data_IF_634761157099
#
_entry.id   IF_634761157099
#
_cell.length_a   1.000
_cell.length_b   1.000
_cell.length_c   1.000
_cell.angle_alpha   90.00
_cell.angle_beta   90.00
_cell.angle_gamma   90.00
#
_symmetry.space_group_name_H-M   'P 1'
#
loop_
_entity.id
_entity.type
_entity.pdbx_description
1 polymer ?
#
# COMPACT_ATOMS: atom_id res chain seq x y z
N UNK A 1 18.49 63.35 61.96
CA UNK A 1 17.36 63.73 61.56
C UNK A 1 16.50 62.05 61.37
N UNK A 2 15.90 61.43 62.17
CA UNK A 2 15.44 60.44 62.32
C UNK A 2 14.24 59.74 61.43
N UNK A 3 14.03 58.25 61.11
CA UNK A 3 13.30 57.96 59.91
C UNK A 3 12.98 56.27 61.10
N UNK A 4 11.31 56.86 61.11
CA UNK A 4 11.28 55.55 61.66
C UNK A 4 10.46 54.52 60.76
N UNK A 5 10.79 53.47 61.20
CA UNK A 5 10.45 51.93 60.74
C UNK A 5 9.10 51.79 61.57
N UNK A 6 8.15 51.00 60.49
CA UNK A 6 6.82 50.72 60.73
C UNK A 6 7.17 49.61 60.54
N UNK A 7 7.02 48.84 61.48
CA UNK A 7 6.90 46.69 61.44
C UNK A 7 5.53 46.33 61.18
N UNK A 8 5.16 46.09 59.80
CA UNK A 8 3.76 45.42 59.67
C UNK A 8 3.86 43.71 60.48
N UNK A 9 3.04 43.46 60.96
CA UNK A 9 2.93 42.46 61.43
C UNK A 9 1.72 41.58 60.71
N UNK A 10 2.61 40.53 60.41
CA UNK A 10 1.58 39.18 59.48
C UNK A 10 1.12 38.16 60.19
N UNK A 11 -0.47 38.02 60.39
CA UNK A 11 -1.00 37.52 61.11
C UNK A 11 -1.11 36.34 59.98
N UNK A 12 -0.49 34.63 60.49
CA UNK A 12 -1.19 33.46 59.56
C UNK A 12 -2.24 33.04 60.44
N UNK A 13 -3.60 33.04 59.45
CA UNK A 13 -4.65 32.21 59.36
C UNK A 13 -4.39 30.88 58.74
N UNK A 14 -3.96 29.91 59.25
CA UNK A 14 -3.98 28.35 59.13
C UNK A 14 -5.75 28.03 58.65
N UNK A 15 -6.11 28.32 57.88
CA UNK A 15 -7.74 27.59 57.52
C UNK A 15 -7.08 26.53 56.65
N UNK A 16 -7.23 25.42 57.63
CA UNK A 16 -7.96 23.62 57.17
C UNK A 16 -8.75 23.71 56.07
N UNK A 17 -8.42 23.37 54.76
CA UNK A 17 -9.83 22.93 53.99
C UNK A 17 -9.52 21.52 53.83
N UNK A 18 -10.83 21.19 53.84
CA UNK A 18 -10.95 19.32 53.36
C UNK A 18 -10.22 19.05 52.13
N UNK A 19 -9.52 18.02 51.41
CA UNK A 19 -8.83 17.72 50.66
C UNK A 19 -10.00 17.19 50.10
N UNK A 20 -10.38 17.49 48.66
CA UNK A 20 -11.47 17.18 47.97
C UNK A 20 -10.34 16.79 47.18
N UNK A 21 -10.16 15.22 47.20
CA UNK A 21 -9.78 14.15 46.46
C UNK A 21 -10.73 14.41 44.79
N UNK A 22 -10.38 15.13 43.61
CA UNK A 22 -11.15 14.77 42.79
C UNK A 22 -10.10 14.05 42.17
N UNK A 23 -10.93 12.78 41.46
CA UNK A 23 -11.21 11.71 41.36
C UNK A 23 -11.22 12.02 39.85
N UNK A 24 -9.63 12.57 39.16
CA UNK A 24 -9.66 12.85 37.54
C UNK A 24 -9.66 11.15 37.36
N UNK A 25 -10.63 10.94 36.67
CA UNK A 25 -10.63 9.46 36.05
C UNK A 25 -9.35 9.66 35.16
N UNK A 26 -8.57 8.75 35.24
CA UNK A 26 -7.80 8.62 34.27
C UNK A 26 -8.57 8.35 32.83
N UNK A 27 -8.55 9.01 32.29
CA UNK A 27 -8.74 9.38 30.30
C UNK A 27 -7.87 8.33 30.15
N UNK A 28 -8.32 7.06 29.77
CA UNK A 28 -7.40 6.10 29.04
C UNK A 28 -6.44 6.55 28.30
N UNK A 29 -5.32 6.52 28.41
CA UNK A 29 -4.36 7.07 27.04
C UNK A 29 -5.00 6.64 25.65
N UNK A 30 -5.27 7.67 24.97
CA UNK A 30 -5.55 7.30 23.71
C UNK A 30 -4.57 6.52 23.21
N UNK A 31 -4.59 5.38 22.25
CA UNK A 31 -3.60 4.50 21.74
C UNK A 31 -3.81 4.57 20.45
N UNK A 32 -2.84 4.67 19.71
CA UNK A 32 -2.80 5.40 18.68
C UNK A 32 -1.94 4.35 17.80
N UNK A 33 -2.14 4.09 16.54
CA UNK A 33 -1.13 3.15 15.64
C UNK A 33 -0.93 3.73 14.39
N UNK A 34 0.19 3.98 14.14
CA UNK A 34 0.46 4.65 12.71
C UNK A 34 1.02 3.68 11.91
N UNK A 35 0.35 3.64 10.94
CA UNK A 35 0.82 2.81 9.01
C UNK A 35 0.62 3.65 8.41
N UNK A 36 1.25 2.91 7.44
CA UNK A 36 2.12 3.63 6.37
C UNK A 36 2.24 3.24 5.88
N UNK A 37 2.41 3.20 4.17
CA UNK A 37 3.43 2.41 2.85
C UNK A 37 2.73 2.18 1.91
N UNK A 38 2.37 1.29 1.31
CA UNK A 38 2.20 1.02 -0.07
C UNK A 38 0.47 1.52 -0.28
N UNK A 39 0.68 2.46 -1.28
CA UNK A 39 -0.52 3.38 -1.83
C UNK A 39 -1.83 1.80 -2.78
N UNK A 40 -0.95 1.02 -3.35
CA UNK A 40 -2.12 -0.34 -3.57
C UNK A 40 -3.07 -0.70 -1.92
N UNK A 41 -2.29 -0.51 -0.68
CA UNK A 41 -2.68 -0.77 0.40
C UNK A 41 -3.83 -0.19 0.76
N UNK A 42 -3.63 1.78 0.35
CA UNK A 42 -3.89 2.45 1.26
C UNK A 42 -5.64 2.70 1.49
N UNK A 43 -6.42 2.13 0.51
CA UNK A 43 -7.96 2.42 0.51
C UNK A 43 -8.41 1.08 1.30
N UNK A 44 -7.51 -0.09 1.56
CA UNK A 44 -8.23 -1.32 2.20
C UNK A 44 -7.80 -0.99 3.88
N UNK A 45 -6.29 -0.60 4.03
CA UNK A 45 -6.08 -0.27 5.46
C UNK A 45 -6.75 1.15 5.44
N UNK A 46 -7.65 2.21 5.07
CA UNK A 46 -8.08 3.05 5.51
C UNK A 46 -9.50 2.32 6.20
N UNK A 47 -9.90 1.53 5.33
CA UNK A 47 -11.34 0.79 5.64
C UNK A 47 -11.22 0.03 6.75
N UNK A 48 -9.88 -0.52 6.79
CA UNK A 48 -9.94 -1.31 8.14
C UNK A 48 -9.58 -0.70 9.21
N UNK A 49 -9.16 0.30 8.83
CA UNK A 49 -9.04 1.62 10.61
C UNK A 49 -10.31 1.92 10.74
N UNK A 50 -11.12 2.45 9.63
CA UNK A 50 -12.24 2.58 9.74
C UNK A 50 -13.28 1.83 10.57
N UNK A 51 -13.73 0.89 9.63
CA UNK A 51 -14.33 -0.57 11.03
C UNK A 51 -13.77 -0.58 12.08
N UNK A 52 -12.27 -1.09 12.39
CA UNK A 52 -11.75 -0.87 13.49
C UNK A 52 -11.80 -0.23 14.60
N UNK A 53 -11.67 1.75 14.29
CA UNK A 53 -12.37 2.55 15.20
C UNK A 53 -13.83 2.86 15.58
N UNK A 54 -14.58 1.95 15.03
CA UNK A 54 -15.97 1.92 15.49
C UNK A 54 -16.36 0.78 16.14
N UNK A 55 -15.74 -0.18 16.50
CA UNK A 55 -15.49 -1.30 17.21
C UNK A 55 -15.04 -1.34 18.67
N UNK A 56 -13.41 -0.25 18.36
CA UNK A 56 -13.06 0.19 19.36
C UNK A 56 -12.62 2.10 19.32
N UNK A 57 -13.65 2.50 19.69
CA UNK A 57 -13.35 3.69 19.74
C UNK A 57 -12.41 4.48 20.61
N UNK A 58 -11.29 4.11 21.66
CA UNK A 58 -10.53 4.33 22.52
C UNK A 58 -9.38 4.42 21.67
N UNK A 59 -9.09 3.27 20.32
CA UNK A 59 -7.92 3.72 19.60
C UNK A 59 -8.23 4.33 18.61
N UNK A 60 -6.89 5.18 18.03
CA UNK A 60 -7.13 5.75 16.70
C UNK A 60 -5.70 5.02 15.74
N UNK A 61 -6.48 5.10 14.59
CA UNK A 61 -5.11 4.62 13.69
C UNK A 61 -5.17 6.00 12.64
N UNK A 62 -4.10 6.44 12.28
CA UNK A 62 -3.38 6.88 11.28
C UNK A 62 -3.22 6.21 10.07
N UNK A 63 -3.97 6.53 8.79
CA UNK A 63 -3.00 5.64 7.45
C UNK A 63 -2.83 6.49 6.75
N UNK A 64 -1.24 6.48 6.25
CA UNK A 64 -0.34 7.09 5.03
C UNK A 64 0.17 6.67 4.14
N UNK A 65 -0.66 6.80 2.35
CA UNK A 65 0.17 6.21 1.56
C UNK A 65 1.79 6.71 1.36
N UNK A 66 2.07 6.53 0.02
CA UNK A 66 3.84 7.10 -0.03
C UNK A 66 4.29 5.94 -0.91
N UNK A 67 4.04 4.60 -0.73
CA UNK A 67 4.72 3.42 -1.56
C UNK A 67 4.96 2.94 -0.73
N UNK A 68 5.51 1.56 -1.12
CA UNK A 68 6.25 0.67 0.21
C UNK A 68 7.31 0.78 0.67
N UNK A 69 8.10 1.45 -0.20
CA UNK A 69 9.47 1.94 -0.08
C UNK A 69 9.86 2.78 1.13
N UNK A 70 8.57 3.82 1.09
CA UNK A 70 8.49 4.64 2.27
C UNK A 70 7.75 4.11 3.72
N UNK A 71 7.21 3.28 3.35
CA UNK A 71 6.43 2.58 4.65
C UNK A 71 7.88 1.58 5.76
N UNK A 72 8.44 0.81 4.45
CA UNK A 72 9.15 0.25 5.17
C UNK A 72 10.50 0.92 5.66
N UNK A 73 10.59 1.94 5.09
CA UNK A 73 11.76 3.47 5.57
C UNK A 73 11.42 3.60 6.77
N UNK A 74 10.36 3.84 6.90
CA UNK A 74 9.39 4.78 8.05
C UNK A 74 9.57 3.86 9.31
N UNK A 75 9.61 2.09 9.47
CA UNK A 75 9.39 0.77 10.29
C UNK A 75 10.93 1.07 10.64
N UNK A 76 11.64 0.98 9.64
CA UNK A 76 13.26 0.90 9.96
C UNK A 76 13.27 1.96 10.86
N UNK A 77 13.33 3.25 10.80
CA UNK A 77 13.51 4.44 11.46
C UNK A 77 12.47 4.46 12.85
N UNK A 78 11.62 3.94 12.88
CA UNK A 78 11.31 3.79 14.36
C UNK A 78 9.71 4.99 14.23
N UNK A 79 9.26 4.94 12.95
CA UNK A 79 8.57 5.98 12.96
C UNK A 79 7.09 5.64 12.97
N UNK A 80 6.69 4.39 12.92
CA UNK A 80 5.65 3.94 12.42
C UNK A 80 5.64 2.37 13.21
N UNK A 81 4.03 1.93 13.14
CA UNK A 81 3.62 0.77 13.82
C UNK A 81 3.36 -0.14 12.85
N UNK A 82 2.81 -0.34 11.99
CA UNK A 82 2.88 -0.97 10.79
C UNK A 82 3.52 -0.05 9.13
N UNK A 83 4.26 -1.02 8.78
CA UNK A 83 4.43 -0.46 7.33
C UNK A 83 3.91 -1.57 6.21
N UNK A 84 2.93 -1.20 5.25
CA UNK A 84 2.28 -1.61 4.34
C UNK A 84 2.73 -2.11 3.34
N UNK A 85 2.85 -2.67 2.59
CA UNK A 85 4.10 -3.23 1.44
C UNK A 85 2.78 -3.84 0.09
N UNK A 86 3.49 -3.71 -1.03
CA UNK A 86 2.90 -4.58 -1.91
C UNK A 86 4.04 -5.30 -2.93
N UNK A 87 4.98 -5.77 -2.03
CA UNK A 87 6.33 -6.74 -2.46
C UNK A 87 7.13 -7.15 -1.04
N UNK A 88 7.32 -8.14 -1.37
CA UNK A 88 8.50 -8.29 0.13
C UNK A 88 9.72 -7.55 0.35
N UNK A 89 10.29 -7.17 1.43
CA UNK A 89 11.12 -6.18 2.03
C UNK A 89 12.46 -7.24 0.68
N UNK A 90 12.91 -6.03 0.46
CA UNK A 90 14.45 -6.64 0.09
C UNK A 90 15.74 -7.00 0.89
N UNK A 91 16.28 -7.65 0.81
CA UNK A 91 17.30 -8.42 1.43
C UNK A 91 18.36 -7.25 2.14
N UNK A 92 18.50 -5.92 1.49
CA UNK A 92 19.41 -4.85 2.04
C UNK A 92 18.37 -3.97 2.99
N UNK A 93 17.04 -4.20 2.68
CA UNK A 93 16.40 -3.42 3.89
C UNK A 93 16.01 -3.75 5.32
N UNK A 94 15.77 -5.01 5.12
CA UNK A 94 16.34 -6.38 6.28
C UNK A 94 17.49 -6.17 6.83
N UNK A 95 18.63 -5.91 6.10
CA UNK A 95 19.74 -5.84 7.11
C UNK A 95 19.65 -4.46 7.09
N UNK A 96 19.09 -3.64 7.15
CA UNK A 96 18.76 -2.21 7.63
C UNK A 96 18.49 -2.09 8.77
N UNK A 97 17.75 -2.58 8.72
CA UNK A 97 16.40 -2.77 10.09
C UNK A 97 16.82 -3.29 11.11
N UNK A 98 17.33 -4.98 10.60
CA UNK A 98 18.50 -5.00 11.46
C UNK A 98 20.01 -4.73 12.20
N UNK A 99 20.24 -3.71 11.27
CA UNK A 99 21.09 -2.53 11.78
C UNK A 99 21.02 -1.70 13.05
N UNK A 100 19.91 -1.46 12.50
CA UNK A 100 19.10 -0.64 13.72
C UNK A 100 18.05 -0.82 14.92
N UNK A 101 18.55 -2.48 14.79
CA UNK A 101 18.15 -3.47 15.65
C UNK A 101 16.32 -3.95 15.71
N UNK A 102 16.24 -4.06 15.05
CA UNK A 102 14.60 -3.95 14.61
C UNK A 102 14.73 -5.85 13.89
N UNK A 103 13.75 -6.51 14.48
CA UNK A 103 13.52 -7.75 13.01
C UNK A 103 12.13 -7.83 12.62
N UNK A 104 12.09 -7.25 11.76
CA UNK A 104 11.28 -7.14 10.42
C UNK A 104 10.21 -8.28 10.32
N UNK A 105 8.91 -8.53 11.09
CA UNK A 105 7.96 -9.89 10.98
C UNK A 105 7.12 -9.23 9.69
N UNK A 106 6.82 -10.74 8.94
CA UNK A 106 6.07 -10.14 7.67
C UNK A 106 4.59 -10.70 7.92
N UNK A 107 3.57 -9.93 7.44
CA UNK A 107 2.32 -10.57 7.96
C UNK A 107 1.45 -10.17 6.41
N UNK A 108 1.46 -11.47 5.57
CA UNK A 108 0.29 -11.71 4.68
C UNK A 108 -1.04 -11.09 5.21
N UNK A 109 -1.48 -10.09 4.43
CA UNK A 109 -2.79 -9.77 5.00
C UNK A 109 -3.71 -9.78 3.95
N UNK A 110 -3.48 -10.08 2.97
CA UNK A 110 -4.33 -9.92 1.44
C UNK A 110 -3.59 -10.59 0.34
N UNK A 111 -4.10 -11.02 -0.89
CA UNK A 111 -3.27 -11.06 -2.54
C UNK A 111 -4.02 -10.01 -3.11
N UNK A 112 -3.75 -9.83 -4.10
CA UNK A 112 -3.52 -8.89 -5.26
C UNK A 112 -3.34 -9.55 -6.38
N UNK A 113 -4.47 -8.93 -7.10
CA UNK A 113 -3.90 -9.19 -9.02
C UNK A 113 -3.50 -7.80 -9.12
N UNK A 114 -2.87 -7.73 -10.43
CA UNK A 114 -2.13 -6.43 -11.30
C UNK A 114 -2.65 -6.62 -12.26
N UNK A 115 -3.51 -6.29 -12.68
CA UNK A 115 -4.35 -5.74 -14.14
C UNK A 115 -3.83 -4.93 -15.02
N UNK A 116 -3.43 -5.52 -15.85
CA UNK A 116 -3.29 -4.27 -17.14
C UNK A 116 -4.50 -3.41 -17.74
N UNK A 117 -4.08 -2.20 -17.39
CA UNK A 117 -5.85 -1.78 -17.84
C UNK A 117 -5.29 -0.44 -18.97
N UNK A 118 -6.37 -0.84 -20.16
CA UNK A 118 -6.30 0.49 -21.45
C UNK A 118 -7.68 0.96 -21.04
N UNK A 119 -7.49 1.97 -22.11
CA UNK A 119 -8.93 2.84 -22.07
C UNK A 119 -9.82 2.08 -22.87
N UNK A 120 -11.18 2.11 -22.57
CA UNK A 120 -12.28 1.20 -23.02
C UNK A 120 -11.99 0.90 -24.62
N UNK A 121 -11.98 2.01 -25.47
CA UNK A 121 -11.80 2.14 -26.62
C UNK A 121 -10.71 1.49 -27.81
N UNK A 122 -9.88 0.80 -26.88
CA UNK A 122 -9.04 0.02 -27.30
C UNK A 122 -9.16 -0.80 -27.70
N UNK A 123 -9.28 -1.38 -28.79
CA UNK A 123 -9.12 -3.36 -29.63
C UNK A 123 -8.40 -4.23 -28.98
N UNK A 124 -7.48 -4.05 -28.12
CA UNK A 124 -6.40 -4.91 -27.84
C UNK A 124 -7.18 -5.97 -26.44
N UNK A 125 -7.61 -7.49 -26.71
CA UNK A 125 -8.15 -8.09 -26.17
C UNK A 125 -7.42 -9.10 -24.79
N UNK A 126 -5.66 -9.10 -25.61
CA UNK A 126 -4.96 -9.94 -24.48
C UNK A 126 -3.52 -9.81 -25.19
N UNK A 127 -2.91 -9.73 -23.56
CA UNK A 127 -1.56 -9.74 -23.68
C UNK A 127 -0.79 -10.88 -23.46
N UNK A 128 0.66 -11.39 -23.91
CA UNK A 128 1.72 -12.21 -23.18
C UNK A 128 2.33 -11.20 -22.26
N UNK A 129 2.98 -12.08 -21.48
CA UNK A 129 3.77 -11.20 -20.40
C UNK A 129 4.95 -10.58 -21.09
N UNK A 130 5.72 -11.34 -22.41
CA UNK A 130 6.58 -11.14 -23.31
C UNK A 130 6.32 -10.17 -24.21
N UNK A 131 5.06 -9.94 -24.51
CA UNK A 131 4.51 -8.48 -25.29
C UNK A 131 4.38 -7.42 -24.01
N UNK A 132 3.72 -7.74 -23.25
CA UNK A 132 3.74 -6.33 -21.94
C UNK A 132 5.44 -6.11 -21.60
N UNK A 133 6.27 -7.04 -21.01
CA UNK A 133 7.66 -6.53 -21.11
C UNK A 133 7.98 -5.78 -22.27
N UNK A 134 8.12 -6.85 -23.53
CA UNK A 134 8.21 -5.24 -25.10
C UNK A 134 7.62 -4.16 -24.75
N UNK A 135 6.57 -4.00 -24.36
CA UNK A 135 5.76 -3.01 -24.71
C UNK A 135 6.56 -1.83 -23.80
N UNK A 136 6.47 -2.00 -22.59
CA UNK A 136 7.37 -1.65 -21.20
C UNK A 136 8.90 -1.51 -21.01
N UNK A 137 9.12 -1.91 -21.78
CA UNK A 137 10.96 -1.67 -22.45
C UNK A 137 10.67 -0.49 -23.72
N UNK A 138 10.01 -0.20 -24.46
CA UNK A 138 10.01 0.63 -25.63
C UNK A 138 10.81 -0.66 -26.80
N UNK A 139 10.68 -2.02 -26.95
CA UNK A 139 10.70 -2.83 -28.05
C UNK A 139 8.97 -2.66 -29.03
N UNK A 140 8.09 -2.55 -28.32
CA UNK A 140 6.64 -2.17 -28.85
C UNK A 140 6.78 -1.03 -28.87
N UNK A 141 5.98 -0.23 -29.75
CA UNK A 141 6.05 1.24 -29.35
C UNK A 141 4.18 1.76 -29.90
N UNK A 142 4.20 0.98 -30.46
CA UNK A 142 2.79 0.95 -31.72
C UNK A 142 1.47 -0.23 -31.05
N UNK A 143 0.16 0.41 -31.09
CA UNK A 143 -0.48 -0.64 -30.58
C UNK A 143 -0.82 -1.51 -31.89
N UNK A 144 -0.42 -1.04 -32.93
CA UNK A 144 -0.67 -2.18 -34.66
C UNK A 144 0.26 -3.33 -34.25
N UNK A 145 1.65 -3.08 -33.55
CA UNK A 145 2.31 -4.35 -33.07
C UNK A 145 1.51 -5.17 -32.53
N UNK A 146 0.87 -4.84 -31.66
CA UNK A 146 0.21 -5.84 -30.79
C UNK A 146 -1.67 -6.22 -31.42
N UNK A 147 -1.88 -5.99 -32.64
CA UNK A 147 -3.49 -6.23 -32.76
C UNK A 147 -4.14 -5.02 -32.86
N UNK A 148 -3.99 -3.61 -32.09
CA UNK A 148 -4.80 -2.68 -31.93
C UNK A 148 -4.60 -1.63 -33.19
N UNK A 149 -5.31 -0.65 -32.98
CA UNK A 149 -4.79 0.70 -33.99
C UNK A 149 -3.46 1.07 -34.30
N UNK A 150 -3.29 1.66 -35.12
CA UNK A 150 -1.95 2.40 -35.97
C UNK A 150 -1.69 3.87 -34.73
N UNK A 151 -1.34 3.63 -33.37
CA UNK A 151 -1.56 4.31 -33.03
C UNK A 151 -0.17 4.35 -31.74
N UNK A 152 0.39 5.36 -31.23
CA UNK A 152 1.64 4.71 -30.13
C UNK A 152 1.07 4.58 -29.05
N UNK A 153 2.06 4.20 -28.39
CA UNK A 153 1.63 3.57 -26.63
C UNK A 153 2.14 4.69 -26.15
N UNK A 154 1.49 5.03 -24.84
CA UNK A 154 1.72 6.29 -23.75
C UNK A 154 2.15 4.94 -22.36
N UNK A 155 2.88 5.08 -22.25
CA UNK A 155 3.35 3.84 -21.32
C UNK A 155 3.26 4.67 -19.92
N UNK A 156 2.64 4.15 -18.73
CA UNK A 156 2.04 4.67 -17.45
C UNK A 156 2.61 3.89 -16.48
N UNK A 157 3.10 3.87 -15.29
CA UNK A 157 4.29 3.00 -14.32
C UNK A 157 3.46 3.97 -13.45
N UNK A 158 4.11 3.38 -11.99
CA UNK A 158 4.44 3.72 -10.63
C UNK A 158 5.61 4.45 -10.28
N UNK A 159 5.90 5.47 -9.36
CA UNK A 159 7.04 6.00 -9.67
C UNK A 159 7.89 5.07 -8.43
N UNK A 160 9.31 4.91 -8.21
CA UNK A 160 10.11 4.19 -8.09
C UNK A 160 9.53 3.16 -6.44
N UNK A 161 9.43 4.57 -5.57
CA UNK A 161 8.90 3.52 -4.50
C UNK A 161 7.92 3.20 -4.07
N UNK A 162 7.30 2.79 -5.25
CA UNK A 162 5.69 2.13 -5.53
C UNK A 162 6.43 0.64 -5.10
N UNK A 163 6.04 -0.34 -4.31
CA UNK A 163 6.12 -1.85 -4.38
C UNK A 163 5.73 -2.55 -5.65
N UNK A 164 4.12 -1.63 -6.32
CA UNK A 164 3.85 -2.32 -7.66
C UNK A 164 4.70 -2.27 -8.69
N UNK A 165 5.47 -1.04 -8.61
CA UNK A 165 6.99 -0.59 -9.94
C UNK A 165 7.49 -1.40 -9.56
N UNK A 166 8.28 -1.88 -8.30
CA UNK A 166 9.20 -2.58 -8.03
C UNK A 166 8.78 -4.25 -8.37
N UNK A 167 7.74 -4.77 -8.06
CA UNK A 167 7.30 -5.74 -8.62
C UNK A 167 6.73 -6.04 -9.94
N UNK A 168 6.54 -4.84 -10.79
CA UNK A 168 6.24 -5.19 -12.29
C UNK A 168 7.45 -5.13 -13.13
N UNK A 169 8.79 -4.34 -12.65
CA UNK A 169 9.64 -4.60 -12.89
C UNK A 169 10.23 -5.89 -12.72
N UNK A 170 10.42 -6.76 -11.91
CA UNK A 170 10.83 -7.61 -11.60
C UNK A 170 10.07 -8.90 -12.02
N UNK A 171 8.92 -9.00 -11.88
CA UNK A 171 8.24 -10.45 -12.31
C UNK A 171 7.38 -10.07 -13.75
N UNK A 172 7.30 -8.71 -13.90
CA UNK A 172 6.93 -8.81 -15.68
C UNK A 172 7.29 -8.42 -16.94
N UNK A 173 8.19 -7.45 -16.28
CA UNK A 173 9.22 -6.72 -17.29
C UNK A 173 10.17 -8.18 -17.48
N UNK A 174 11.00 -8.03 -16.19
CA UNK A 174 12.16 -9.01 -16.03
C UNK A 174 11.81 -10.72 -16.21
N UNK A 175 10.51 -11.14 -15.80
CA UNK A 175 9.90 -12.00 -16.05
C UNK A 175 10.89 -13.22 -14.46
N UNK A 176 10.89 -12.34 -13.45
CA UNK A 176 11.70 -13.40 -12.57
C UNK A 176 13.03 -13.53 -12.54
N UNK A 177 13.41 -12.74 -13.89
CA UNK A 177 15.16 -13.09 -13.75
C UNK A 177 16.22 -11.90 -13.55
N UNK A 178 16.55 -12.44 -12.47
CA UNK A 178 17.21 -11.57 -11.31
C UNK A 178 18.91 -10.86 -12.07
N UNK A 179 19.23 -11.47 -12.94
CA UNK A 179 20.50 -11.41 -13.87
C UNK A 179 19.87 -10.45 -14.81
N UNK A 180 18.59 -9.99 -14.96
CA UNK A 180 18.18 -9.35 -16.42
C UNK A 180 18.49 -7.49 -15.67
N UNK A 181 19.09 -7.13 -16.94
CA UNK A 181 19.30 -5.38 -16.77
C UNK A 181 18.08 -4.84 -17.44
N UNK A 182 16.90 -5.28 -17.91
CA UNK A 182 15.91 -4.84 -18.55
C UNK A 182 15.53 -3.55 -17.58
N UNK A 183 15.16 -2.80 -17.86
CA UNK A 183 14.67 -1.20 -17.31
C UNK A 183 13.17 -0.89 -18.12
N UNK A 184 12.14 -0.50 -17.98
CA UNK A 184 11.34 0.56 -18.29
C UNK A 184 11.51 1.43 -19.17
N UNK A 185 11.34 1.78 -19.96
CA UNK A 185 11.63 2.59 -21.62
C UNK A 185 11.53 3.99 -20.77
N UNK A 186 12.38 4.70 -21.07
CA UNK A 186 12.81 6.71 -20.67
C UNK A 186 11.45 7.30 -20.80
N UNK A 187 10.67 6.96 -21.53
CA UNK A 187 9.55 7.74 -22.19
C UNK A 187 8.09 6.76 -21.07
N UNK A 188 8.36 6.22 -20.18
CA UNK A 188 7.56 5.87 -19.41
C UNK A 188 7.07 6.97 -18.75
N UNK A 189 5.90 7.22 -18.22
CA UNK A 189 5.73 8.19 -17.46
C UNK A 189 5.04 7.85 -15.85
N UNK A 190 5.55 8.47 -14.74
CA UNK A 190 5.64 7.93 -13.40
C UNK A 190 4.35 8.53 -12.52
N UNK A 191 3.42 8.11 -12.23
CA UNK A 191 2.60 8.40 -11.76
C UNK A 191 2.31 8.32 -9.90
N UNK A 192 1.82 9.10 -9.20
CA UNK A 192 1.94 8.99 -8.18
C UNK A 192 1.49 8.04 -7.48
N UNK A 193 0.20 7.84 -7.58
CA UNK A 193 -1.27 6.96 -7.07
C UNK A 193 -1.75 5.97 -8.28
N UNK A 194 -1.67 4.93 -7.98
CA UNK A 194 -2.89 3.84 -8.31
C UNK A 194 -4.53 4.89 -8.81
N UNK A 195 -4.57 5.82 -8.43
CA UNK A 195 -5.76 7.13 -8.93
C UNK A 195 -5.46 7.72 -9.91
N UNK A 196 -3.85 8.06 -10.16
CA UNK A 196 -3.38 8.94 -10.89
C UNK A 196 -3.37 8.14 -12.26
N UNK A 197 -2.71 6.56 -12.17
CA UNK A 197 -2.99 5.67 -12.94
C UNK A 197 -4.19 5.15 -13.81
N UNK A 198 -5.29 4.95 -12.69
CA UNK A 198 -6.99 4.78 -13.59
C UNK A 198 -7.08 5.76 -14.15
N UNK A 199 -6.97 7.18 -13.49
CA UNK A 199 -7.44 8.46 -14.19
C UNK A 199 -6.78 9.07 -15.47
N UNK A 200 -5.58 8.43 -16.03
CA UNK A 200 -4.92 8.69 -16.99
C UNK A 200 -5.68 7.78 -18.21
N UNK A 201 -5.60 6.23 -17.72
CA UNK A 201 -6.18 5.32 -19.08
C UNK A 201 -7.68 5.87 -18.87
N UNK A 202 -8.20 5.97 -18.42
CA UNK A 202 -9.80 6.61 -18.68
C UNK A 202 -10.05 7.76 -19.73
N UNK A 203 -9.12 8.52 -19.77
CA UNK A 203 -8.65 9.89 -20.35
C UNK A 203 -8.03 9.69 -21.69
N UNK A 204 -7.16 8.67 -21.89
CA UNK A 204 -6.31 8.82 -22.98
C UNK A 204 -6.21 7.34 -23.68
N UNK A 205 -7.16 7.56 -24.88
CA UNK A 205 -7.03 6.21 -25.77
C UNK A 205 -5.70 5.44 -26.14
N UNK A 206 -4.40 6.12 -26.12
CA UNK A 206 -3.56 5.48 -26.25
C UNK A 206 -2.42 5.05 -25.02
N UNK A 207 -3.05 5.42 -23.92
CA UNK A 207 -2.43 4.86 -22.31
C UNK A 207 -2.33 2.74 -22.37
N UNK A 208 -1.60 2.88 -21.72
CA UNK A 208 -1.75 1.34 -21.24
C UNK A 208 -0.92 1.72 -19.96
N UNK A 209 -1.84 1.29 -18.98
CA UNK A 209 -1.28 1.37 -17.63
C UNK A 209 -1.63 -0.15 -16.86
N UNK A 210 -0.86 -0.16 -15.35
CA UNK A 210 -1.11 -1.75 -14.59
C UNK A 210 -1.68 -0.97 -13.36
N UNK A 211 -2.28 -1.63 -12.58
CA UNK A 211 -2.54 -1.30 -11.14
C UNK A 211 -3.74 -2.63 -10.24
N UNK A 212 -3.51 -2.30 -9.14
CA UNK A 212 -4.32 -3.45 -8.17
C UNK A 212 -5.74 -3.77 -8.54
N UNK A 213 -6.08 -4.61 -8.52
CA UNK A 213 -7.82 -4.93 -8.72
C UNK A 213 -8.36 -4.16 -8.78
N UNK A 214 -8.52 -4.07 -7.04
CA UNK A 214 -8.94 -3.07 -6.41
C UNK A 214 -9.35 -1.58 -6.73
N UNK A 215 -8.57 -0.83 -7.63
CA UNK A 215 -8.58 0.10 -8.33
C UNK A 215 -9.33 0.20 -10.04
N UNK A 216 -9.71 -0.85 -10.13
CA UNK A 216 -10.07 -0.93 -11.73
C UNK A 216 -11.64 -0.91 -11.66
N UNK A 217 -11.94 0.24 -12.41
CA UNK A 217 -13.36 0.78 -12.35
C UNK A 217 -13.92 0.43 -13.52
N UNK A 218 -15.34 0.20 -13.95
CA UNK A 218 -15.79 0.24 -14.81
C UNK A 218 -15.48 0.51 -16.45
N UNK A 219 -15.02 2.04 -16.03
CA UNK A 219 -14.86 2.95 -16.99
C UNK A 219 -13.60 2.56 -17.44
N UNK A 220 -12.81 1.28 -17.15
CA UNK A 220 -11.73 1.25 -17.85
C UNK A 220 -11.54 -0.58 -18.45
N UNK A 221 -10.86 -0.72 -19.66
CA UNK A 221 -10.70 -1.95 -19.75
C UNK A 221 -9.93 -2.64 -19.66
N UNK A 222 -9.80 -4.11 -18.79
CA UNK A 222 -8.67 -5.21 -18.55
C UNK A 222 -8.50 -5.79 -19.47
N UNK A 223 -6.89 -5.67 -19.88
CA UNK A 223 -6.29 -6.86 -21.04
C UNK A 223 -5.92 -8.41 -20.35
N UNK A 224 -6.60 -9.21 -21.00
CA UNK A 224 -6.45 -10.09 -20.18
C UNK A 224 -4.61 -10.93 -20.55
N UNK A 225 -4.10 -11.58 -19.96
CA UNK A 225 -2.48 -12.03 -19.75
C UNK A 225 -2.57 -13.31 -19.53
N UNK A 226 -1.85 -13.76 -20.94
CA UNK A 226 -0.78 -14.73 -21.12
C UNK A 226 0.14 -14.94 -20.53
N UNK A 227 1.09 -15.81 -19.78
CA UNK A 227 2.14 -16.29 -19.50
C UNK A 227 3.38 -16.74 -20.66
N UNK A 228 2.82 -17.37 -21.63
CA UNK A 228 3.11 -17.59 -23.33
C UNK A 228 1.85 -17.37 -24.11
N UNK A 229 3.24 -17.22 -25.63
CA UNK A 229 2.21 -17.50 -26.46
C UNK A 229 1.44 -18.43 -26.72
N UNK A 230 0.94 -19.68 -26.24
CA UNK A 230 0.34 -21.04 -26.30
C UNK A 230 -0.80 -20.74 -24.93
N UNK A 231 -0.73 -20.37 -24.35
CA UNK A 231 -1.06 -20.40 -22.58
C UNK A 231 -2.42 -19.45 -23.20
N UNK A 232 -3.47 -19.79 -22.09
CA UNK A 232 -4.27 -19.26 -22.12
C UNK A 232 -4.34 -17.95 -21.58
N UNK A 233 -5.35 -17.33 -22.37
CA UNK A 233 -5.57 -15.52 -22.17
C UNK A 233 -6.54 -15.63 -20.62
N UNK A 234 -6.27 -14.77 -19.49
CA UNK A 234 -6.76 -15.02 -18.29
C UNK A 234 -6.50 -13.27 -17.70
N UNK A 235 -8.17 -12.96 -17.38
CA UNK A 235 -8.61 -11.95 -17.08
C UNK A 235 -8.46 -12.05 -15.28
N UNK A 236 -8.03 -11.06 -14.92
CA UNK A 236 -7.61 -10.90 -13.53
C UNK A 236 -8.74 -11.06 -12.52
N UNK A 237 -9.35 -12.04 -11.42
CA UNK A 237 -10.41 -12.04 -10.80
C UNK A 237 -9.91 -12.61 -9.55
N UNK A 238 -10.78 -12.13 -8.66
CA UNK A 238 -10.65 -13.19 -7.18
C UNK A 238 -10.29 -14.40 -7.65
N UNK A 239 -11.03 -15.49 -8.29
CA UNK A 239 -11.25 -17.02 -8.59
C UNK A 239 -9.71 -17.21 -9.41
N UNK A 240 -9.73 -16.44 -10.68
CA UNK A 240 -8.04 -16.76 -10.94
C UNK A 240 -6.59 -16.33 -10.52
N UNK A 241 -7.26 -15.97 -9.09
CA UNK A 241 -5.87 -15.58 -8.43
C UNK A 241 -5.75 -16.96 -7.27
N UNK A 242 -7.12 -17.36 -7.12
CA UNK A 242 -7.18 -18.60 -6.18
C UNK A 242 -6.63 -19.25 -6.42
N UNK A 243 -6.67 -19.79 -8.04
CA UNK A 243 -6.41 -21.23 -8.90
C UNK A 243 -4.90 -20.73 -9.60
N UNK A 244 -4.66 -19.75 -8.84
CA UNK A 244 -3.23 -19.34 -9.72
C UNK A 244 -3.13 -19.33 -10.74
N UNK A 245 -3.96 -19.65 -11.90
CA UNK A 245 -3.92 -19.23 -13.77
C UNK A 245 -4.04 -17.69 -14.14
N UNK A 246 -4.32 -16.29 -13.19
CA UNK A 246 -3.56 -15.32 -13.43
C UNK A 246 -2.43 -15.21 -13.25
N UNK A 247 -1.53 -14.64 -14.15
CA UNK A 247 0.45 -14.83 -13.94
C UNK A 247 0.59 -13.59 -13.19
N UNK A 248 0.05 -12.32 -12.77
CA UNK A 248 0.50 -11.35 -12.63
C UNK A 248 -0.38 -11.36 -10.87
N UNK A 249 0.14 -11.71 -10.52
CA UNK A 249 -0.93 -11.78 -8.54
C UNK A 249 0.50 -12.12 -7.66
N UNK A 250 0.47 -11.37 -6.57
CA UNK A 250 0.97 -11.47 -5.53
C UNK A 250 0.27 -11.35 -4.23
N UNK A 251 1.21 -11.59 -3.05
CA UNK A 251 1.01 -11.23 -1.71
C UNK A 251 0.77 -9.63 -1.21
N UNK A 252 0.14 -9.27 0.07
CA UNK A 252 0.49 -7.96 0.24
C UNK A 252 0.27 -8.20 1.55
N UNK A 253 1.76 -7.23 1.79
CA UNK A 253 2.03 -7.54 3.48
C UNK A 253 1.58 -6.20 4.43
N UNK A 254 1.76 -6.50 5.43
CA UNK A 254 1.69 -5.49 6.68
C UNK A 254 3.54 -6.31 7.49
N UNK A 255 3.99 -5.05 7.63
CA UNK A 255 5.43 -5.65 8.54
C UNK A 255 5.25 -4.49 9.81
N UNK A 256 5.68 -5.36 10.90
CA UNK A 256 6.18 -5.01 12.02
C UNK A 256 7.32 -4.98 12.52
N UNK A 257 7.78 -3.95 13.43
CA UNK A 257 9.21 -3.92 14.08
C UNK A 257 9.22 -5.20 14.85
N UNK A 258 8.76 -5.85 14.91
CA UNK A 258 9.25 -7.32 15.88
C UNK A 258 7.99 -7.78 16.19
N UNK A 259 7.83 -8.75 16.69
CA UNK A 259 6.63 -9.78 17.36
C UNK A 259 5.41 -8.42 17.61
N UNK A 260 4.33 -8.75 16.68
CA UNK A 260 3.26 -7.62 17.42
C UNK A 260 2.46 -7.90 18.34
N UNK A 261 2.47 -6.70 19.78
CA UNK A 261 2.49 -6.84 20.85
C UNK A 261 1.18 -5.73 21.09
N UNK A 262 0.36 -5.96 22.48
CA UNK A 262 -0.70 -4.90 22.74
C UNK A 262 -1.78 -4.30 21.58
N UNK A 263 -2.01 -2.89 21.37
CA UNK A 263 -3.03 -2.98 20.55
C UNK A 263 -2.91 -2.87 19.05
N UNK A 264 -1.27 -3.10 18.19
CA UNK A 264 -0.96 -2.97 17.38
C UNK A 264 -1.30 -4.65 16.74
N UNK A 265 -1.19 -5.57 17.85
CA UNK A 265 -1.07 -7.00 17.67
C UNK A 265 -2.48 -7.69 17.69
N UNK A 266 -3.93 -7.05 18.57
CA UNK A 266 -4.83 -6.95 18.63
C UNK A 266 -5.65 -6.56 17.38
N UNK A 267 -4.95 -5.09 16.79
CA UNK A 267 -5.40 -4.69 15.30
C UNK A 267 -5.51 -5.79 14.37
N UNK A 268 -4.46 -6.56 14.20
CA UNK A 268 -3.85 -6.93 13.39
C UNK A 268 -4.13 -8.42 13.39
N UNK A 269 -4.35 -9.11 14.13
CA UNK A 269 -5.26 -10.22 13.96
C UNK A 269 -6.85 -9.89 13.63
N UNK A 270 -7.56 -8.84 14.43
CA UNK A 270 -8.66 -8.70 13.52
C UNK A 270 -8.63 -8.38 12.07
N UNK A 271 -7.37 -7.88 11.51
CA UNK A 271 -7.28 -7.70 10.44
C UNK A 271 -6.92 -8.65 9.82
N UNK A 272 -6.52 -9.66 10.42
CA UNK A 272 -6.47 -11.45 9.73
C UNK A 272 -7.07 -12.40 9.71
N UNK A 273 -8.72 -11.73 10.22
CA UNK A 273 -9.74 -12.47 10.74
C UNK A 273 -11.15 -11.89 10.12
N UNK A 274 -11.81 -10.91 11.13
CA UNK A 274 -12.74 -9.99 10.95
C UNK A 274 -12.85 -9.15 9.67
N UNK A 275 -11.82 -8.42 9.56
CA UNK A 275 -11.14 -7.70 8.77
C UNK A 275 -10.98 -8.49 7.08
N UNK A 276 -11.13 -9.51 6.77
CA UNK A 276 -10.93 -10.07 5.63
C UNK A 276 -12.37 -9.71 4.89
N UNK A 277 -13.52 -10.14 5.70
CA UNK A 277 -14.54 -9.43 4.31
C UNK A 277 -14.51 -7.87 4.24
N UNK A 278 -13.52 -7.30 4.59
CA UNK A 278 -13.32 -5.97 3.82
C UNK A 278 -12.48 -6.19 2.20
N UNK A 279 -11.61 -7.33 2.74
CA UNK A 279 -10.77 -7.19 1.78
C UNK A 279 -11.56 -7.62 0.00
N UNK A 280 -12.77 -8.59 0.30
CA UNK A 280 -13.25 -9.15 -1.21
C UNK A 280 -14.15 -7.70 -1.21
N UNK A 281 -15.06 -6.98 -0.28
CA UNK A 281 -15.70 -5.80 -0.76
C UNK A 281 -14.78 -4.49 -1.43
N UNK A 282 -13.72 -4.42 -1.40
CA UNK A 282 -12.87 -3.63 -2.12
C UNK A 282 -12.01 -4.16 -3.36
N UNK A 283 -12.02 -5.17 -3.67
CA UNK A 283 -12.04 -6.24 -5.03
C UNK A 283 -9.93 -6.43 -4.67
N UNK A 284 -10.05 -6.81 -3.43
CA UNK A 284 -8.75 -7.60 -3.07
C UNK A 284 -9.21 -8.74 -3.27
N UNK A 285 -8.60 -9.71 -3.35
CA UNK A 285 -8.69 -11.32 -2.72
C UNK A 285 -8.10 -11.71 -1.70
N UNK A 286 -9.22 -11.96 -0.96
CA UNK A 286 -8.67 -12.86 0.63
C UNK A 286 -8.24 -13.64 0.80
N UNK A 287 -7.61 -13.95 2.32
CA UNK A 287 -6.60 -15.07 2.90
C UNK A 287 -7.24 -16.59 2.48
N UNK A 288 -8.45 -16.23 2.69
CA UNK A 288 -9.64 -17.40 3.11
C UNK A 288 -10.83 -17.54 2.46
#
# INVERSE_FOLDING_TARGET
MLLAGFALAWVIVTGSSPDTESNEGAAGAEQSIENKGSDTLVNLALAWAEAYMELDPDVRISVTGGGSGTGIAAMINGTVDLANASRAMKDEEIAAAEANGISPVEHVVARDAIAVVVHPSNPVDGLTLQQISDIYTGAITRWSQVGGEDRPIVLLSRESNSGTHVYFLENVIRMGDEDSDLLFSPDTLLMPSSEGISAEVRQNPNAIGYDGLGYVTQDQKMVAVASGAEGPYVLPSVETVNNDSYPISRPLFMYTAGEPAGQVGIYLDWVLNEGQGLVTKLGFVPLR
#
